data_IF_181953699187
#
_entry.id   IF_181953699187
#
_cell.length_a   1.000
_cell.length_b   1.000
_cell.length_c   1.000
_cell.angle_alpha   90.00
_cell.angle_beta   90.00
_cell.angle_gamma   90.00
#
_symmetry.space_group_name_H-M   'P 1'
#
loop_
_entity.id
_entity.type
_entity.pdbx_description
1 polymer ?
#
# COMPACT_ATOMS: atom_id res chain seq x y z
N UNK A 1 1.75 19.18 -24.21
CA UNK A 1 -0.22 19.17 -24.71
C UNK A 1 -0.58 17.93 -23.71
N UNK A 2 -1.31 18.36 -22.55
CA UNK A 2 -1.81 17.02 -22.47
C UNK A 2 -3.18 16.63 -22.84
N UNK A 3 -3.20 15.80 -23.82
CA UNK A 3 -4.77 15.45 -24.12
C UNK A 3 -6.08 15.63 -23.14
N UNK A 4 -6.97 15.93 -23.13
CA UNK A 4 -7.80 15.77 -21.81
C UNK A 4 -8.40 14.12 -21.98
N UNK A 5 -8.23 13.98 -20.82
CA UNK A 5 -8.88 12.61 -20.63
C UNK A 5 -10.10 12.31 -19.89
N UNK A 6 -11.24 11.41 -20.35
CA UNK A 6 -12.17 10.92 -19.79
C UNK A 6 -11.97 10.56 -18.33
N UNK A 7 -12.46 10.74 -16.73
CA UNK A 7 -11.84 10.38 -16.09
C UNK A 7 -12.57 8.60 -15.78
N UNK A 8 -12.26 7.37 -15.78
CA UNK A 8 -12.75 6.29 -15.36
C UNK A 8 -12.76 5.60 -14.23
N UNK A 9 -11.74 5.99 -13.55
CA UNK A 9 -11.60 5.85 -11.90
C UNK A 9 -12.95 6.53 -10.85
N UNK A 10 -13.54 5.74 -10.08
CA UNK A 10 -14.34 6.58 -8.96
C UNK A 10 -13.45 7.68 -8.35
N UNK A 11 -13.70 9.05 -7.74
CA UNK A 11 -13.51 10.27 -7.03
C UNK A 11 -14.56 10.65 -7.21
N UNK A 12 -14.29 12.00 -6.20
CA UNK A 12 -15.41 12.78 -5.81
C UNK A 12 -15.29 13.68 -7.27
N UNK A 13 -14.73 14.05 -8.18
CA UNK A 13 -15.37 14.46 -9.12
C UNK A 13 -15.63 13.52 -10.09
N UNK A 14 -15.97 12.08 -10.16
CA UNK A 14 -16.45 11.18 -10.75
C UNK A 14 -17.41 9.99 -10.05
N UNK A 15 -18.06 10.02 -9.31
CA UNK A 15 -18.69 9.57 -8.14
C UNK A 15 -19.25 8.17 -9.02
N UNK A 16 -19.76 8.22 -10.27
CA UNK A 16 -19.98 7.02 -11.13
C UNK A 16 -18.79 6.19 -11.47
N UNK A 17 -17.81 6.81 -11.65
CA UNK A 17 -17.03 5.94 -11.34
C UNK A 17 -16.65 4.75 -11.21
N UNK A 18 -15.49 3.53 -11.83
CA UNK A 18 -15.52 2.45 -11.23
C UNK A 18 -14.64 2.56 -10.39
N UNK A 19 -14.40 1.53 -9.09
CA UNK A 19 -13.51 1.31 -8.07
C UNK A 19 -12.50 0.29 -9.04
N UNK A 20 -11.24 0.70 -8.67
CA UNK A 20 -10.24 0.20 -9.40
C UNK A 20 -10.04 -1.10 -9.44
N UNK A 21 -10.41 -1.69 -8.00
CA UNK A 21 -10.75 -3.04 -7.98
C UNK A 21 -11.55 -4.02 -8.92
N UNK A 22 -12.19 -3.85 -8.82
CA UNK A 22 -13.65 -4.07 -9.73
C UNK A 22 -13.26 -3.86 -10.99
N UNK A 23 -12.77 -2.74 -11.57
CA UNK A 23 -12.16 -2.75 -13.02
C UNK A 23 -11.30 -3.54 -13.20
N UNK A 24 -9.89 -3.50 -12.47
CA UNK A 24 -8.98 -5.06 -11.75
C UNK A 24 -9.36 -5.84 -12.98
N UNK A 25 -10.41 -6.55 -12.02
CA UNK A 25 -11.44 -7.90 -12.01
C UNK A 25 -12.15 -7.99 -13.15
N UNK A 26 -12.61 -6.86 -13.81
CA UNK A 26 -13.12 -7.07 -14.71
C UNK A 26 -12.12 -7.18 -16.34
N UNK A 27 -10.73 -6.37 -16.35
CA UNK A 27 -10.13 -6.26 -16.95
C UNK A 27 -9.35 -7.88 -17.56
N UNK A 28 -9.25 -8.56 -16.10
CA UNK A 28 -8.75 -9.65 -16.49
C UNK A 28 -9.68 -10.60 -16.94
N UNK A 29 -11.24 -10.57 -16.31
CA UNK A 29 -12.40 -11.41 -17.02
C UNK A 29 -11.89 -11.25 -18.72
N UNK A 30 -12.55 -10.22 -18.82
CA UNK A 30 -11.98 -9.61 -20.42
C UNK A 30 -10.79 -10.43 -21.72
N UNK A 31 -9.50 -10.16 -20.74
CA UNK A 31 -8.40 -10.83 -21.39
C UNK A 31 -8.52 -11.89 -21.08
N UNK A 32 -9.02 -12.90 -20.34
CA UNK A 32 -8.77 -14.00 -20.29
C UNK A 32 -9.91 -14.81 -21.80
N UNK A 33 -10.91 -14.14 -21.77
CA UNK A 33 -12.05 -14.47 -22.56
C UNK A 33 -11.31 -13.98 -24.25
N UNK A 34 -10.40 -13.05 -24.10
CA UNK A 34 -9.86 -12.28 -25.64
C UNK A 34 -8.56 -13.86 -26.16
N UNK A 35 -7.81 -14.03 -24.84
CA UNK A 35 -6.74 -14.95 -24.82
C UNK A 35 -7.39 -16.61 -25.55
N UNK A 36 -8.49 -16.80 -24.66
CA UNK A 36 -9.39 -18.45 -24.88
C UNK A 36 -9.44 -18.29 -26.55
N UNK A 37 -10.17 -17.30 -26.86
CA UNK A 37 -10.33 -17.15 -28.39
C UNK A 37 -9.10 -17.21 -29.20
N UNK A 38 -8.07 -17.46 -28.88
CA UNK A 38 -6.57 -18.16 -30.09
C UNK A 38 -6.22 -19.17 -29.49
N UNK A 39 -6.39 -19.63 -28.57
CA UNK A 39 -6.03 -20.78 -28.07
C UNK A 39 -5.67 -21.96 -28.77
N UNK A 40 -6.38 -22.10 -29.76
CA UNK A 40 -6.49 -22.95 -30.91
C UNK A 40 -5.60 -22.63 -32.06
N UNK A 41 -4.38 -21.77 -32.35
CA UNK A 41 -3.92 -21.17 -32.74
C UNK A 41 -2.35 -21.67 -32.58
N UNK A 42 -1.83 -22.67 -33.11
CA UNK A 42 -0.55 -22.94 -32.94
C UNK A 42 0.29 -22.33 -33.45
N UNK A 43 0.16 -21.13 -34.14
CA UNK A 43 1.31 -20.26 -34.97
C UNK A 43 2.38 -19.69 -33.86
N UNK A 44 3.39 -19.58 -34.22
CA UNK A 44 4.17 -18.31 -33.27
C UNK A 44 3.75 -17.47 -32.55
N UNK A 45 3.20 -16.34 -33.49
CA UNK A 45 2.84 -15.24 -33.61
C UNK A 45 1.29 -15.52 -32.54
N UNK A 46 0.70 -16.61 -32.36
CA UNK A 46 -0.42 -16.63 -31.48
C UNK A 46 0.04 -16.90 -30.44
N UNK A 47 1.40 -17.84 -30.10
CA UNK A 47 1.46 -17.91 -29.05
C UNK A 47 2.39 -17.36 -28.20
N UNK A 48 2.74 -16.08 -28.86
CA UNK A 48 4.10 -15.27 -28.40
C UNK A 48 2.34 -14.02 -27.55
N UNK A 49 1.78 -13.87 -28.48
CA UNK A 49 0.28 -12.64 -28.11
C UNK A 49 -0.13 -13.93 -26.93
N UNK A 50 -0.46 -15.00 -26.52
CA UNK A 50 -1.19 -15.85 -25.62
C UNK A 50 -0.04 -15.47 -24.22
N UNK A 51 1.47 -15.80 -24.53
CA UNK A 51 2.32 -15.51 -23.42
C UNK A 51 2.13 -13.66 -22.92
N UNK A 52 2.23 -12.98 -23.41
CA UNK A 52 1.93 -11.37 -23.65
C UNK A 52 0.67 -11.59 -22.58
N UNK A 53 -0.26 -11.81 -23.08
CA UNK A 53 -1.83 -11.67 -22.43
C UNK A 53 -1.57 -12.42 -20.93
N UNK A 54 -1.53 -14.02 -20.63
CA UNK A 54 -1.41 -14.42 -19.64
C UNK A 54 -0.36 -12.97 -18.43
N UNK A 55 0.93 -13.06 -19.28
CA UNK A 55 1.88 -11.86 -18.16
C UNK A 55 1.38 -10.50 -18.39
N UNK A 56 0.29 -9.98 -18.49
CA UNK A 56 -0.41 -9.03 -18.50
C UNK A 56 -1.45 -8.98 -17.03
N UNK A 57 -2.32 -10.27 -18.05
CA UNK A 57 -3.16 -10.83 -16.73
C UNK A 57 -2.90 -11.31 -15.07
N UNK A 58 -1.21 -11.52 -15.15
CA UNK A 58 -0.86 -11.77 -13.61
C UNK A 58 -0.25 -10.30 -13.21
N UNK A 59 0.06 -9.47 -14.01
CA UNK A 59 0.44 -8.08 -13.58
C UNK A 59 -0.87 -7.67 -12.58
N UNK A 60 -1.93 -7.18 -13.51
CA UNK A 60 -3.20 -7.16 -13.40
C UNK A 60 -3.47 -7.48 -11.54
N UNK A 61 -3.33 -9.21 -11.70
CA UNK A 61 -3.51 -9.78 -10.63
C UNK A 61 -2.65 -8.95 -8.80
N UNK A 62 -1.48 -8.44 -9.38
CA UNK A 62 -0.26 -7.91 -8.50
C UNK A 62 -1.13 -7.11 -8.08
N UNK A 63 -1.18 -5.93 -8.87
CA UNK A 63 -2.30 -4.69 -8.64
C UNK A 63 -3.29 -4.52 -8.10
N UNK A 64 -4.27 -5.80 -8.21
CA UNK A 64 -5.72 -5.78 -7.47
C UNK A 64 -5.37 -6.18 -6.31
N UNK A 65 -4.09 -7.02 -6.46
CA UNK A 65 -3.50 -7.50 -4.52
C UNK A 65 -3.39 -6.14 -3.85
N UNK A 66 -2.39 -5.32 -4.25
CA UNK A 66 -2.33 -3.67 -3.69
C UNK A 66 -2.93 -3.40 -3.46
N UNK A 67 -3.60 -2.93 -4.55
CA UNK A 67 -5.40 -1.97 -4.27
C UNK A 67 -5.90 -2.23 -2.83
N UNK A 68 -6.32 -3.58 -3.17
CA UNK A 68 -7.07 -4.31 -1.73
C UNK A 68 -6.59 -4.16 -0.47
N UNK A 69 -5.13 -4.37 -0.43
CA UNK A 69 -3.93 -4.36 0.60
C UNK A 69 -4.67 -2.84 0.96
N UNK A 70 -4.18 -1.82 0.33
CA UNK A 70 -4.26 -0.48 0.74
C UNK A 70 -5.55 -0.09 1.34
N UNK A 71 -6.39 -0.67 0.53
CA UNK A 71 -8.30 -0.54 1.06
C UNK A 71 -8.45 -0.98 2.49
N UNK A 72 -7.81 -2.11 2.45
CA UNK A 72 -7.82 -2.41 4.20
C UNK A 72 -7.37 -1.84 4.84
N UNK A 73 -5.93 -1.33 4.95
CA UNK A 73 -5.65 -0.24 5.48
C UNK A 73 -6.18 0.56 6.01
N UNK A 74 -6.71 1.76 4.81
CA UNK A 74 -7.44 3.15 5.13
C UNK A 74 -8.67 2.26 5.88
N UNK A 75 -9.53 1.24 5.95
CA UNK A 75 -10.44 1.10 6.01
C UNK A 75 -10.59 0.72 8.05
N UNK A 76 -9.00 0.19 8.01
CA UNK A 76 -8.60 -0.18 9.40
C UNK A 76 -8.38 1.01 10.00
N UNK A 77 -8.00 2.67 9.41
CA UNK A 77 -8.14 3.71 10.39
C UNK A 77 -9.61 4.47 10.79
N UNK A 78 -10.29 3.75 9.80
CA UNK A 78 -11.64 4.59 9.79
C UNK A 78 -12.88 4.03 8.50
N UNK A 79 -14.05 4.03 8.86
CA UNK A 79 -15.15 3.83 7.30
C UNK A 79 -15.02 4.45 6.34
N UNK A 80 -15.32 4.08 5.15
CA UNK A 80 -15.12 4.71 4.24
C UNK A 80 -15.90 5.93 4.24
N UNK A 81 -15.73 7.60 3.90
CA UNK A 81 -17.07 7.89 4.13
C UNK A 81 -17.61 8.46 2.83
N UNK A 82 -17.28 7.52 1.51
CA UNK A 82 -17.42 7.31 0.49
C UNK A 82 -16.56 8.85 -0.94
N UNK A 83 -17.67 9.19 -1.86
CA UNK A 83 -16.59 9.91 -2.39
C UNK A 83 -17.10 10.97 -2.12
N UNK A 84 -17.62 11.92 -1.93
CA UNK A 84 -18.23 13.22 -1.46
C UNK A 84 -18.05 13.38 0.17
N UNK A 85 -17.07 12.56 1.02
CA UNK A 85 -16.32 12.50 2.46
C UNK A 85 -15.33 12.79 2.68
N UNK A 86 -15.21 13.55 4.00
CA UNK A 86 -13.63 13.96 4.14
C UNK A 86 -12.92 12.58 3.92
N UNK A 87 -11.48 13.70 3.18
CA UNK A 87 -10.24 12.14 3.23
C UNK A 87 -10.23 11.34 4.17
N UNK A 88 -9.43 10.03 4.17
CA UNK A 88 -9.05 9.61 4.70
C UNK A 88 -7.83 9.61 5.29
N UNK A 89 -6.96 10.03 4.85
CA UNK A 89 -5.12 10.56 4.67
C UNK A 89 -5.12 11.77 3.97
N UNK A 90 -3.93 12.78 3.96
CA UNK A 90 -3.87 13.62 3.37
C UNK A 90 -4.53 15.00 3.68
N UNK A 91 -4.76 15.99 3.13
CA UNK A 91 -5.25 17.22 3.44
C UNK A 91 -6.13 17.46 3.83
N UNK A 92 -7.10 17.66 4.76
CA UNK A 92 -8.45 17.71 5.03
C UNK A 92 -8.96 16.60 5.85
N UNK A 93 -8.14 15.75 6.09
CA UNK A 93 -8.35 14.45 7.21
C UNK A 93 -8.59 14.99 8.21
N UNK A 94 -9.50 14.76 9.45
CA UNK A 94 -10.03 14.87 10.44
C UNK A 94 -8.97 13.73 11.50
N UNK A 95 -7.55 14.59 12.12
CA UNK A 95 -7.02 13.68 12.76
C UNK A 95 -7.32 13.26 13.95
N UNK A 96 -7.84 12.22 14.15
CA UNK A 96 -8.78 11.39 15.47
C UNK A 96 -7.08 10.99 15.84
N UNK A 97 -6.40 11.40 17.06
CA UNK A 97 -4.98 11.00 17.64
C UNK A 97 -6.01 9.37 18.11
N UNK A 98 -5.00 8.35 17.98
CA UNK A 98 -5.12 7.35 18.43
C UNK A 98 -5.56 7.15 19.62
N UNK A 99 -6.24 5.95 20.16
CA UNK A 99 -6.39 6.03 21.82
C UNK A 99 -4.90 5.85 21.89
N UNK A 100 -4.60 7.25 23.18
CA UNK A 100 -3.26 6.52 24.02
C UNK A 100 -3.55 5.55 25.13
N UNK A 101 -3.46 4.49 24.38
CA UNK A 101 -3.10 3.57 25.74
C UNK A 101 -2.63 4.07 26.87
N UNK A 102 -3.63 3.87 28.19
CA UNK A 102 -3.27 4.59 29.57
C UNK A 102 -2.06 3.71 29.96
N UNK A 103 -1.87 2.66 29.28
CA UNK A 103 -0.35 1.79 30.44
C UNK A 103 0.98 2.02 29.56
N UNK A 104 0.96 3.32 28.70
CA UNK A 104 2.43 3.79 27.87
C UNK A 104 2.72 4.82 29.06
N UNK A 105 1.87 5.32 29.81
CA UNK A 105 2.45 6.58 30.67
C UNK A 105 3.32 5.97 32.21
N UNK A 106 4.27 5.51 32.24
CA UNK A 106 5.15 5.13 32.92
C UNK A 106 6.81 5.20 32.56
N UNK A 107 7.06 6.34 32.77
CA UNK A 107 8.22 6.37 33.41
C UNK A 107 9.04 7.61 33.41
N UNK A 108 8.91 8.02 34.38
CA UNK A 108 9.76 9.66 34.87
C UNK A 108 11.02 9.38 35.00
N UNK A 109 11.91 10.21 34.46
CA UNK A 109 13.76 10.33 34.16
C UNK A 109 13.84 9.83 35.91
N UNK A 110 14.49 8.55 36.22
CA UNK A 110 15.37 8.39 37.71
C UNK A 110 16.29 9.43 37.61
N UNK A 111 16.75 9.90 38.76
CA UNK A 111 18.19 11.05 39.14
C UNK A 111 19.51 10.31 38.63
N UNK A 112 20.29 10.58 37.95
CA UNK A 112 21.78 10.12 37.85
C UNK A 112 22.39 9.53 39.13
N UNK A 113 22.44 8.45 38.68
CA UNK A 113 23.39 7.44 39.92
C UNK A 113 24.74 7.96 39.35
N UNK A 114 25.45 8.51 40.29
CA UNK A 114 27.00 8.67 40.15
C UNK A 114 27.48 7.42 40.34
N UNK A 115 28.18 6.96 39.37
CA UNK A 115 29.10 5.13 39.60
C UNK A 115 30.11 5.10 39.07
N UNK A 116 31.74 4.92 39.81
CA UNK A 116 33.02 4.52 39.47
C UNK A 116 33.66 4.81 38.51
N UNK A 117 35.02 4.06 38.66
CA UNK A 117 36.15 3.24 39.26
C UNK A 117 36.84 3.81 40.32
N UNK A 118 37.30 2.94 41.05
CA UNK A 118 38.71 2.29 41.93
C UNK A 118 39.59 1.36 40.53
N UNK A 119 41.01 1.45 41.01
CA UNK A 119 41.60 0.22 40.81
C UNK A 119 41.90 0.26 39.40
N UNK A 120 42.67 0.10 38.51
CA UNK A 120 44.63 -0.41 39.24
C UNK A 120 45.59 0.13 38.64
N UNK A 121 46.86 0.05 39.48
CA UNK A 121 48.01 -0.67 39.63
C UNK A 121 48.69 0.08 37.85
N UNK A 122 50.02 0.33 37.94
CA UNK A 122 51.35 -0.35 38.10
C UNK A 122 52.74 0.41 37.95
N UNK A 123 53.70 0.31 38.79
CA UNK A 123 55.35 1.15 38.89
C UNK A 123 55.79 1.21 38.36
N UNK A 124 56.34 2.33 38.48
CA UNK A 124 57.89 3.06 38.21
C UNK A 124 58.50 4.04 39.39
N UNK A 125 59.44 3.37 40.22
CA UNK A 125 60.61 3.61 41.12
C UNK A 125 62.08 3.60 40.57
N UNK A 126 62.70 4.34 40.02
CA UNK A 126 64.05 4.09 39.78
C UNK A 126 64.64 4.75 41.18
N UNK A 127 65.61 3.95 42.08
CA UNK A 127 66.70 4.50 42.60
C UNK A 127 67.43 3.64 43.62
#
# INVERSE_FOLDING_TARGET
MSTPTTPVLMSADNPDGWKFEELLAQLRLELHAKNDRIAGDASPTARMVQANNLGIIDLLSVIEGRQRDTLARLDALRPDPGPGGPPRIGAGAVVTPAPVDPASAIAAPAAPQASVPAGDALSTTSA
#
